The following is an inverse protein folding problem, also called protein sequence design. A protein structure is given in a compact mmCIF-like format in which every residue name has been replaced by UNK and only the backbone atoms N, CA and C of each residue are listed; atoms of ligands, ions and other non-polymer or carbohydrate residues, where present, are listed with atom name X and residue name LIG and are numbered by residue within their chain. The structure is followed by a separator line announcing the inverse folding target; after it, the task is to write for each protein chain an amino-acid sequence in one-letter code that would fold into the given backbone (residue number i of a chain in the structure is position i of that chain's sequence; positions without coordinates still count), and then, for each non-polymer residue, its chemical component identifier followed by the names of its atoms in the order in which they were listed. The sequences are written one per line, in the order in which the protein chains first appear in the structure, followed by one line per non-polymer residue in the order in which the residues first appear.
data_IF_824914586381
#
_entry.id   IF_824914586381
#
_cell.length_a   1.000
_cell.length_b   1.000
_cell.length_c   1.000
_cell.angle_alpha   90.00
_cell.angle_beta   90.00
_cell.angle_gamma   90.00
#
_symmetry.space_group_name_H-M   'P 1'
#
loop_
_entity.id
_entity.type
_entity.pdbx_description
1 polymer ?
#
# COMPACT_ATOMS: atom_id res chain seq x y z
N UNK A 1 -19.08 2.43 14.00
CA UNK A 1 -18.51 1.45 12.97
C UNK A 1 -19.99 0.60 12.38
N UNK A 2 -19.99 0.26 11.23
CA UNK A 2 -20.89 -0.22 10.41
C UNK A 2 -20.91 -1.65 10.87
N UNK A 3 -20.78 -2.49 11.90
CA UNK A 3 -20.27 -3.44 12.31
C UNK A 3 -19.39 -4.75 11.41
N UNK A 4 -18.44 -4.55 10.80
CA UNK A 4 -17.99 -5.22 9.53
C UNK A 4 -16.82 -6.17 10.18
N UNK A 5 -16.12 -7.01 9.99
CA UNK A 5 -15.09 -8.19 10.80
C UNK A 5 -14.07 -7.58 9.70
N UNK A 6 -12.78 -7.60 10.51
CA UNK A 6 -11.39 -6.86 9.89
C UNK A 6 -10.53 -8.24 10.16
N UNK A 7 -10.10 -9.23 8.71
CA UNK A 7 -9.43 -9.83 8.71
C UNK A 7 -7.82 -8.80 8.29
N UNK A 8 -7.18 -8.87 8.84
CA UNK A 8 -5.50 -8.45 8.37
C UNK A 8 -4.53 -9.18 7.68
N UNK A 9 -3.90 -9.40 6.79
CA UNK A 9 -3.17 -10.58 5.94
C UNK A 9 -2.20 -9.70 5.58
N UNK A 10 -0.74 -10.41 5.95
CA UNK A 10 0.21 -9.89 5.70
C UNK A 10 1.88 -10.99 5.29
N UNK A 11 1.86 -10.56 4.61
CA UNK A 11 3.34 -11.85 4.01
C UNK A 11 5.23 -11.08 4.78
N UNK A 12 5.49 -12.08 5.06
CA UNK A 12 6.96 -11.69 5.75
C UNK A 12 7.01 -12.55 6.79
N UNK A 13 8.82 -12.35 7.83
CA UNK A 13 8.83 -12.43 8.87
C UNK A 13 8.77 -11.83 10.08
N UNK A 14 9.36 -11.62 10.66
CA UNK A 14 9.00 -11.32 12.13
C UNK A 14 8.37 -9.87 12.67
N UNK A 15 9.34 -8.99 11.49
CA UNK A 15 8.62 -7.71 11.62
C UNK A 15 7.36 -7.58 10.68
N UNK A 16 6.46 -8.07 10.20
CA UNK A 16 5.22 -8.39 9.55
C UNK A 16 4.39 -8.97 10.54
N UNK A 17 4.93 -9.80 11.28
CA UNK A 17 4.51 -10.01 12.53
C UNK A 17 3.80 -9.10 13.42
N UNK A 18 4.47 -8.28 13.98
CA UNK A 18 4.88 -7.57 15.21
C UNK A 18 3.74 -6.04 14.44
N UNK A 19 3.83 -5.64 13.21
CA UNK A 19 2.76 -5.05 12.29
C UNK A 19 1.57 -5.27 12.27
N UNK A 20 1.03 -6.86 11.69
CA UNK A 20 -0.24 -7.67 12.58
C UNK A 20 -0.61 -7.65 13.91
N UNK A 21 0.30 -7.49 14.45
CA UNK A 21 -0.18 -7.50 16.01
C UNK A 21 -0.55 -6.28 16.54
N UNK A 22 -0.05 -5.11 15.93
CA UNK A 22 -0.11 -3.43 16.31
C UNK A 22 -1.80 -3.65 15.46
N UNK A 23 -1.71 -3.69 13.95
CA UNK A 23 -2.99 -3.93 13.50
C UNK A 23 -4.52 -4.52 14.43
N UNK A 24 -4.11 -5.75 15.15
CA UNK A 24 -4.89 -6.63 16.24
C UNK A 24 -4.88 -5.61 17.18
N UNK A 25 -4.34 -4.64 17.33
CA UNK A 25 -4.50 -3.72 18.49
C UNK A 25 -5.18 -2.39 18.39
N UNK A 26 -4.50 -2.27 17.34
CA UNK A 26 -6.05 -1.47 16.99
C UNK A 26 -7.20 -1.21 16.46
N UNK A 27 -7.63 -2.76 16.51
CA UNK A 27 -9.30 -2.94 16.60
C UNK A 27 -9.17 -3.57 15.05
N UNK A 28 -8.66 -4.61 14.75
CA UNK A 28 -8.68 -5.89 13.69
C UNK A 28 -9.12 -6.93 14.25
N UNK A 29 -10.01 -7.97 13.93
CA UNK A 29 -10.81 -8.70 14.23
C UNK A 29 -9.47 -10.03 14.75
N UNK A 30 -8.92 -10.43 13.06
CA UNK A 30 -8.42 -11.92 13.00
C UNK A 30 -6.67 -11.33 12.36
N UNK A 31 -5.65 -11.68 12.13
CA UNK A 31 -4.29 -12.17 11.66
C UNK A 31 -3.94 -13.27 10.63
N UNK A 32 -3.70 -12.79 9.43
CA UNK A 32 -2.90 -14.10 8.73
C UNK A 32 -1.54 -13.64 8.65
N UNK A 33 -0.91 -13.93 9.05
CA UNK A 33 0.25 -14.47 8.65
C UNK A 33 1.26 -15.34 7.62
N UNK A 34 1.60 -14.60 6.51
CA UNK A 34 2.07 -15.47 5.52
C UNK A 34 3.69 -15.96 5.66
N UNK A 35 4.28 -16.66 6.72
CA UNK A 35 5.70 -16.89 6.55
C UNK A 35 6.08 -17.92 6.09
N UNK A 36 7.38 -17.78 5.24
CA UNK A 36 8.02 -18.95 4.39
C UNK A 36 9.08 -18.26 3.81
N UNK A 37 10.41 -19.15 4.12
CA UNK A 37 11.66 -18.88 4.06
C UNK A 37 11.99 -18.90 2.42
N UNK A 38 11.06 -19.56 1.45
CA UNK A 38 11.58 -19.43 -0.14
C UNK A 38 10.45 -18.25 -0.83
N UNK A 39 10.19 -17.35 0.43
CA UNK A 39 9.61 -15.94 0.09
C UNK A 39 10.51 -14.93 -0.02
N UNK A 40 11.57 -15.59 0.64
CA UNK A 40 12.46 -13.97 0.84
C UNK A 40 13.09 -13.42 -0.46
N UNK A 41 12.73 -12.14 -1.09
CA UNK A 41 13.18 -11.59 -1.87
C UNK A 41 12.37 -12.00 -3.52
N UNK A 42 11.20 -12.06 -2.66
CA UNK A 42 10.11 -12.37 -3.84
C UNK A 42 9.80 -11.08 -4.03
N UNK A 43 9.55 -11.52 -5.63
CA UNK A 43 9.02 -9.96 -6.40
C UNK A 43 7.56 -9.77 -6.34
N UNK A 44 6.84 -8.52 -6.82
CA UNK A 44 5.79 -8.09 -6.71
C UNK A 44 4.48 -9.38 -7.32
N UNK A 45 5.29 -10.41 -8.68
CA UNK A 45 4.47 -11.51 -8.87
C UNK A 45 4.14 -12.65 -7.71
N UNK A 46 5.50 -13.04 -7.26
CA UNK A 46 5.08 -13.76 -6.56
C UNK A 46 4.43 -13.86 -5.07
N UNK A 47 4.63 -12.52 -4.77
CA UNK A 47 3.31 -11.70 -3.75
C UNK A 47 2.44 -11.79 -3.66
N UNK A 48 1.78 -10.97 -5.08
CA UNK A 48 0.30 -10.86 -5.66
C UNK A 48 -0.09 -12.43 -5.45
N UNK A 49 0.77 -12.93 -6.22
CA UNK A 49 0.21 -14.99 -6.45
C UNK A 49 -0.28 -15.48 -4.98
N UNK A 50 0.32 -15.69 -3.92
CA UNK A 50 0.39 -15.95 -3.05
C UNK A 50 -0.72 -15.56 -1.46
N UNK A 51 -0.72 -14.14 -1.54
CA UNK A 51 -2.27 -13.24 -1.22
C UNK A 51 -3.16 -13.72 -1.87
N UNK A 52 -3.39 -13.64 -3.15
CA UNK A 52 -4.58 -14.15 -3.28
C UNK A 52 -4.96 -15.61 -3.24
N UNK A 53 -3.94 -16.26 -3.44
CA UNK A 53 -4.10 -18.07 -2.97
C UNK A 53 -4.37 -18.08 -1.48
N UNK A 54 -4.18 -17.46 -0.92
CA UNK A 54 -4.70 -17.20 0.57
C UNK A 54 -6.03 -16.24 0.51
N UNK A 55 -6.56 -15.20 0.11
CA UNK A 55 -7.42 -14.95 0.16
C UNK A 55 -8.96 -15.68 -0.34
N UNK A 56 -8.38 -16.79 -1.39
CA UNK A 56 -8.98 -17.81 -1.98
C UNK A 56 -10.14 -18.82 -0.34
N UNK A 57 -9.48 -18.90 0.20
CA UNK A 57 -10.04 -19.36 1.37
C UNK A 57 -10.56 -18.52 2.20
N UNK A 58 -10.62 -17.29 1.87
CA UNK A 58 -11.22 -15.89 2.93
C UNK A 58 -12.58 -15.35 1.92
N UNK A 59 -13.85 -15.31 2.98
CA UNK A 59 -14.71 -14.72 2.22
C UNK A 59 -14.62 -13.30 2.64
N UNK A 60 -14.80 -12.37 1.86
CA UNK A 60 -15.26 -10.62 1.84
C UNK A 60 -15.56 -10.07 0.96
N UNK A 61 -16.49 -8.85 1.42
CA UNK A 61 -16.63 -7.94 0.68
C UNK A 61 -16.07 -6.64 -0.04
N UNK A 62 -14.48 -6.61 0.45
CA UNK A 62 -13.98 -5.52 0.35
C UNK A 62 -13.03 -5.91 0.39
N UNK A 63 -11.32 -5.75 -0.62
CA UNK A 63 -10.36 -5.88 0.25
C UNK A 63 -9.78 -4.45 0.14
N UNK A 64 -8.88 -3.92 1.10
CA UNK A 64 -8.24 -2.67 1.57
C UNK A 64 -6.92 -2.71 1.03
N UNK A 65 -6.17 -2.09 0.49
CA UNK A 65 -4.43 -2.37 0.48
C UNK A 65 -4.33 -0.84 0.57
N UNK A 66 -2.77 -0.44 1.44
CA UNK A 66 -2.52 0.51 0.28
C UNK A 66 -1.84 0.83 -1.14
N UNK A 67 -2.12 2.39 -1.83
CA UNK A 67 -1.52 2.55 -2.97
C UNK A 67 -0.47 1.90 -3.23
N UNK A 68 0.87 2.14 -2.35
CA UNK A 68 1.94 2.29 -2.72
C UNK A 68 3.09 1.59 -1.20
N UNK A 69 3.45 0.74 -1.04
CA UNK A 69 4.55 0.80 -0.36
C UNK A 69 6.04 1.65 -0.55
N UNK A 70 6.28 2.04 0.69
CA UNK A 70 7.32 3.29 0.62
C UNK A 70 9.18 2.22 0.55
N UNK A 71 9.29 1.35 0.38
CA UNK A 71 10.47 0.84 0.48
C UNK A 71 10.86 0.43 -1.43
N UNK A 72 10.00 0.26 -2.43
CA UNK A 72 10.31 -0.20 -3.69
C UNK A 72 9.47 0.51 -4.21
N UNK A 73 8.05 1.43 -3.78
CA UNK A 73 7.74 2.53 -4.47
C UNK A 73 7.24 1.82 -5.97
N UNK A 74 6.49 0.39 -5.78
CA UNK A 74 6.32 -0.16 -7.11
C UNK A 74 4.76 0.02 -7.41
N UNK A 75 3.76 0.41 -6.46
CA UNK A 75 2.81 0.63 -6.96
C UNK A 75 1.80 -0.36 -7.60
N UNK A 76 2.64 -2.11 -7.85
CA UNK A 76 2.08 -3.07 -8.64
C UNK A 76 1.68 -3.90 -7.99
N UNK A 77 1.12 -4.24 -6.66
CA UNK A 77 0.74 -5.09 -6.14
C UNK A 77 -1.08 -4.65 -5.86
N UNK A 78 -1.23 -3.71 -5.82
CA UNK A 78 -3.01 -3.65 -5.95
C UNK A 78 -3.42 -4.25 -7.52
N UNK A 79 -3.27 -3.47 -8.15
CA UNK A 79 -3.31 -3.89 -9.87
C UNK A 79 -3.58 -5.59 -10.02
N UNK A 80 -2.55 -6.07 -9.66
CA UNK A 80 -1.88 -7.56 -9.53
C UNK A 80 -2.90 -8.46 -8.76
N UNK A 81 -3.06 -8.23 -7.80
CA UNK A 81 -4.13 -9.04 -6.54
C UNK A 81 -5.23 -8.75 -7.20
N UNK A 82 -5.87 -7.48 -7.55
CA UNK A 82 -7.20 -7.49 -8.21
C UNK A 82 -7.82 -8.61 -9.27
N UNK A 83 -6.32 -8.19 -10.38
CA UNK A 83 -6.76 -8.85 -11.49
C UNK A 83 -6.53 -10.71 -11.26
N UNK A 84 -5.30 -11.26 -9.53
CA UNK A 84 -5.84 -12.62 -9.77
C UNK A 84 -6.84 -12.76 -8.63
N UNK A 85 -7.75 -12.43 -7.98
CA UNK A 85 -8.79 -12.20 -7.43
C UNK A 85 -9.94 -12.06 -8.44
N UNK A 86 -10.02 -11.98 -9.88
CA UNK A 86 -10.90 -11.18 -10.86
C UNK A 86 -12.12 -9.88 -10.38
N UNK A 87 -11.51 -9.34 -9.62
CA UNK A 87 -11.92 -7.93 -8.88
C UNK A 87 -12.20 -6.74 -9.69
N UNK A 88 -12.94 -6.66 -9.50
CA UNK A 88 -12.99 -4.81 -10.06
C UNK A 88 -11.99 -4.45 -8.95
N UNK A 89 -11.55 -3.01 -9.36
CA UNK A 89 -10.75 -2.17 -8.41
C UNK A 89 -10.66 -0.45 -8.58
N UNK A 90 -10.27 0.24 -7.40
CA UNK A 90 -10.03 1.46 -7.89
C UNK A 90 -8.88 1.91 -6.70
N UNK A 91 -8.04 2.43 -7.16
CA UNK A 91 -6.62 3.28 -6.98
C UNK A 91 -6.27 4.81 -6.46
N UNK A 92 -5.51 5.12 -5.56
CA UNK A 92 -5.17 5.88 -5.45
C UNK A 92 -6.14 6.89 -4.74
N UNK A 93 -6.71 5.90 -4.02
CA UNK A 93 -8.58 6.65 -3.86
C UNK A 93 -8.32 7.50 -2.07
N UNK A 94 -8.63 8.31 -1.87
CA UNK A 94 -8.59 9.60 -0.72
C UNK A 94 -10.11 9.93 0.21
N UNK A 95 -11.13 9.06 -0.65
CA UNK A 95 -12.10 8.98 -0.11
C UNK A 95 -13.12 7.58 -0.32
N UNK A 96 -13.51 7.21 0.87
CA UNK A 96 -14.58 6.03 0.67
C UNK A 96 -15.96 6.61 0.82
N UNK A 97 -16.81 5.84 0.16
CA UNK A 97 -18.60 5.95 0.51
C UNK A 97 -18.38 4.25 0.60
N UNK A 98 -19.55 3.59 1.11
CA UNK A 98 -19.75 1.91 1.07
C UNK A 98 -21.70 2.00 1.11
N UNK A 99 -22.14 1.82 0.64
CA UNK A 99 -23.53 1.78 0.26
C UNK A 99 -23.99 0.86 -0.37
N UNK A 100 -25.53 0.13 -0.68
CA UNK A 100 -26.06 -0.50 -1.71
C UNK A 100 -25.53 -1.48 -2.61
N UNK A 101 -24.55 -2.33 -2.12
CA UNK A 101 -23.61 -3.43 -2.96
C UNK A 101 -22.43 -2.77 -3.35
N UNK A 102 -21.98 -1.16 -3.34
CA UNK A 102 -21.33 -0.62 -4.27
C UNK A 102 -20.08 0.66 -3.35
N UNK A 103 -18.84 0.33 -3.52
CA UNK A 103 -18.20 1.78 -3.37
C UNK A 103 -18.57 2.62 -4.22
N UNK A 104 -18.80 4.23 -3.42
CA UNK A 104 -17.44 5.28 -4.44
C UNK A 104 -16.51 5.81 -3.81
N UNK A 105 -15.52 5.71 -4.95
CA UNK A 105 -14.09 5.86 -4.48
C UNK A 105 -13.90 7.67 -5.26
N UNK A 106 -13.28 8.28 -4.10
CA UNK A 106 -12.57 9.66 -4.82
C UNK A 106 -11.21 9.19 -5.11
N UNK A 107 -10.85 9.46 -6.22
CA UNK A 107 -9.08 9.30 -6.24
C UNK A 107 -8.66 10.64 -7.40
N UNK A 108 -7.23 10.84 -6.69
CA UNK A 108 -6.71 11.92 -7.27
C UNK A 108 -5.96 11.68 -8.81
N UNK A 109 -5.79 11.99 -9.59
CA UNK A 109 -5.59 12.09 -10.87
C UNK A 109 -5.22 13.39 -11.21
N UNK A 110 -4.28 13.67 -12.68
CA UNK A 110 -3.84 15.06 -13.31
C UNK A 110 -4.49 16.18 -12.60
N UNK A 111 -4.50 16.82 -11.88
CA UNK A 111 -5.20 17.75 -11.73
C UNK A 111 -6.64 17.49 -11.48
N UNK A 112 -7.28 16.58 -11.05
CA UNK A 112 -8.68 16.34 -11.04
C UNK A 112 -8.96 15.16 -9.59
N UNK A 113 -9.86 15.74 -9.01
CA UNK A 113 -10.67 14.52 -8.60
C UNK A 113 -11.76 13.89 -9.25
N UNK A 114 -11.42 12.33 -9.46
CA UNK A 114 -12.11 11.16 -10.06
C UNK A 114 -13.07 10.50 -9.34
N UNK A 115 -14.37 10.83 -9.35
CA UNK A 115 -15.34 9.93 -8.44
C UNK A 115 -15.83 8.83 -9.20
N UNK A 116 -15.45 7.39 -8.88
CA UNK A 116 -15.69 5.87 -9.46
C UNK A 116 -16.70 5.36 -8.36
N UNK A 117 -17.86 4.90 -8.83
CA UNK A 117 -18.49 3.78 -8.58
C UNK A 117 -18.34 2.12 -9.09
N UNK A 118 -17.95 1.58 -7.96
CA UNK A 118 -17.55 0.10 -8.22
C UNK A 118 -18.46 -1.11 -7.28
N UNK A 119 -18.83 -1.61 -7.99
CA UNK A 119 -19.53 -3.07 -7.52
C UNK A 119 -18.91 -3.56 -6.57
N UNK A 120 -19.14 -3.97 -5.15
CA UNK A 120 -18.66 -5.02 -4.45
C UNK A 120 -19.12 -6.33 -5.03
N UNK A 121 -18.05 -7.67 -4.72
CA UNK A 121 -16.70 -7.08 -4.20
C UNK A 121 -15.79 -6.51 -5.13
N UNK A 122 -15.26 -5.86 -4.23
CA UNK A 122 -14.07 -5.01 -4.82
C UNK A 122 -12.63 -4.78 -4.12
N UNK A 123 -11.55 -4.33 -4.96
CA UNK A 123 -9.96 -3.93 -4.73
C UNK A 123 -10.04 -2.44 -4.51
N UNK A 124 -9.98 -1.94 -3.14
CA UNK A 124 -9.89 -0.60 -2.94
C UNK A 124 -8.23 -0.12 -2.73
N UNK A 125 -7.50 0.64 -2.72
CA UNK A 125 -5.81 1.06 -3.21
C UNK A 125 -5.93 2.26 -2.28
N UNK A 126 -5.87 2.42 -1.25
CA UNK A 126 -5.78 3.70 -0.45
C UNK A 126 -4.79 4.67 -0.28
N UNK A 127 -4.75 5.58 -0.85
CA UNK A 127 -4.06 6.56 -0.71
C UNK A 127 -3.81 7.60 0.71
N UNK A 128 -2.50 7.74 1.06
CA UNK A 128 -2.34 9.03 1.99
C UNK A 128 -3.47 9.85 1.92
N UNK A 129 -4.33 9.98 2.91
CA UNK A 129 -5.25 10.95 3.06
C UNK A 129 -6.91 10.31 3.34
N UNK A 130 -6.76 9.50 2.57
CA UNK A 130 -8.08 8.67 2.73
C UNK A 130 -8.74 8.63 4.64
N UNK A 131 -8.17 8.89 4.99
CA UNK A 131 -8.39 8.84 6.70
C UNK A 131 -7.19 9.10 8.13
N UNK A 132 -7.50 9.47 8.94
CA UNK A 132 -6.36 9.45 9.87
C UNK A 132 -6.51 8.00 10.90
N UNK A 133 -5.75 7.13 10.86
CA UNK A 133 -5.16 6.02 11.36
C UNK A 133 -5.32 5.93 12.71
N UNK A 134 -6.38 5.50 13.76
CA UNK A 134 -6.60 5.79 15.14
C UNK A 134 -5.28 5.07 15.71
N UNK A 135 -4.84 5.56 16.71
CA UNK A 135 -3.63 4.65 18.00
C UNK A 135 -4.44 3.45 18.61
N UNK A 136 -3.44 2.37 18.83
CA UNK A 136 -4.08 1.45 19.69
C UNK A 136 -4.34 1.87 21.39
N UNK A 137 -5.07 1.46 21.80
CA UNK A 137 -5.22 1.83 23.02
C UNK A 137 -4.43 0.17 23.83
N UNK A 138 -3.97 1.22 25.20
CA UNK A 138 -3.67 0.27 26.50
C UNK A 138 -4.45 -1.67 26.28
N UNK A 139 -5.50 -1.02 26.59
CA UNK A 139 -6.82 -2.48 26.59
C UNK A 139 -6.53 -2.97 25.08
N UNK A 140 -6.58 -2.36 23.97
CA UNK A 140 -6.64 -2.82 22.77
C UNK A 140 -5.38 -3.72 22.65
N UNK A 141 -3.97 -2.95 23.17
CA UNK A 141 -2.64 -3.67 23.25
C UNK A 141 -2.71 -5.50 24.08
N UNK A 142 -3.28 -5.29 25.23
CA UNK A 142 -3.53 -6.38 26.01
C UNK A 142 -4.39 -7.48 25.36
N UNK A 143 -5.62 -7.24 24.89
CA UNK A 143 -6.47 -7.78 23.87
C UNK A 143 -5.49 -8.39 22.93
N UNK A 144 -5.01 -7.94 22.05
CA UNK A 144 -4.21 -8.27 20.46
C UNK A 144 -3.43 -9.48 20.81
N UNK A 145 -3.28 -9.69 22.43
CA UNK A 145 -1.82 -10.88 22.14
C UNK A 145 -2.90 -12.36 22.40
N UNK A 146 -3.80 -11.84 23.14
CA UNK A 146 -5.24 -13.17 22.95
C UNK A 146 -5.70 -13.06 21.37
N UNK A 147 -5.58 -12.55 20.48
CA UNK A 147 -6.79 -12.23 19.46
C UNK A 147 -4.97 -13.47 18.68
N UNK A 148 -6.14 -14.04 17.85
CA UNK A 148 -6.01 -15.09 17.04
C UNK A 148 -4.84 -14.87 15.87
N UNK A 149 -3.49 -15.14 15.77
CA UNK A 149 -2.76 -14.95 14.62
C UNK A 149 -2.70 -16.03 13.85
N UNK A 150 -2.99 -16.55 12.41
CA UNK A 150 -2.83 -17.92 12.21
C UNK A 150 -1.69 -17.48 10.91
N UNK A 151 -0.91 -18.82 11.60
CA UNK A 151 0.41 -18.85 10.43
C UNK A 151 0.26 -19.42 9.66
N UNK A 152 0.60 -19.12 8.53
CA UNK A 152 0.73 -20.03 7.00
C UNK A 152 1.68 -19.90 6.50
N UNK A 153 2.59 -21.16 5.45
CA UNK A 153 3.56 -21.54 5.03
C UNK A 153 3.00 -21.57 3.65
N UNK A 154 3.60 -21.91 2.61
CA UNK A 154 3.62 -21.91 1.14
C UNK A 154 2.53 -23.41 1.26
N UNK A 155 3.36 -24.40 1.85
CA UNK A 155 2.58 -25.81 1.76
C UNK A 155 1.06 -25.59 2.15
N UNK A 156 0.94 -25.03 3.46
CA UNK A 156 -0.35 -24.66 3.63
C UNK A 156 -1.56 -23.87 2.84
N UNK A 157 -0.87 -23.05 1.64
CA UNK A 157 -1.80 -22.85 0.75
C UNK A 157 -1.80 -23.36 -0.33
N UNK A 158 -1.13 -24.84 -0.41
CA UNK A 158 -0.99 -25.48 -1.82
C UNK A 158 0.43 -25.10 -3.08
N UNK A 159 0.55 -24.34 -2.24
CA UNK A 159 1.59 -23.58 -3.31
C UNK A 159 3.20 -24.19 -3.44
N UNK A 160 3.98 -24.43 -3.89
CA UNK A 160 5.31 -24.59 -3.69
C UNK A 160 6.30 -22.99 -4.28
N UNK A 161 7.14 -22.95 -4.12
CA UNK A 161 7.98 -21.86 -3.95
C UNK A 161 8.21 -21.46 -5.62
N UNK A 162 8.16 -20.16 -6.47
CA UNK A 162 8.16 -19.58 -7.46
C UNK A 162 9.10 -18.65 -7.54
N UNK A 163 10.13 -19.16 -8.80
CA UNK A 163 10.83 -17.69 -9.14
C UNK A 163 10.48 -16.42 -9.30
N UNK A 164 10.82 -15.49 -8.96
CA UNK A 164 10.89 -14.18 -8.76
C UNK A 164 11.04 -13.74 -11.21
N UNK A 165 9.92 -12.69 -11.18
CA UNK A 165 9.98 -12.47 -12.60
C UNK A 165 11.25 -11.31 -12.86
N UNK A 166 11.23 -10.54 -11.94
CA UNK A 166 12.28 -9.91 -12.20
C UNK A 166 13.69 -9.60 -10.81
N UNK A 167 14.41 -9.50 -11.21
CA UNK A 167 15.64 -9.23 -10.13
C UNK A 167 16.54 -8.12 -10.15
N UNK A 168 16.70 -7.44 -8.72
CA UNK A 168 17.31 -6.32 -8.96
C UNK A 168 18.87 -6.55 -9.12
N UNK A 169 19.50 -5.89 -9.92
CA UNK A 169 20.79 -5.97 -10.13
C UNK A 169 22.15 -5.35 -9.79
N UNK A 170 21.51 -3.59 -9.18
CA UNK A 170 22.59 -2.97 -8.34
C UNK A 170 21.49 -2.34 -7.97
N UNK A 171 21.79 -1.62 -6.29
CA UNK A 171 21.37 -0.14 -6.21
C UNK A 171 22.53 1.24 -5.89
N UNK A 172 22.48 1.97 -6.11
CA UNK A 172 22.99 3.34 -6.37
C UNK A 172 22.47 3.80 -5.62
N UNK A 173 23.46 4.86 -4.98
CA UNK A 173 22.94 6.64 -3.73
C UNK A 173 22.47 7.00 -5.38
N UNK A 174 21.86 8.13 -5.34
CA UNK A 174 21.55 9.26 -6.30
C UNK A 174 22.50 10.17 -6.06
N UNK A 175 23.17 10.88 -7.14
CA UNK A 175 24.20 11.99 -6.87
C UNK A 175 24.04 13.07 -5.48
N UNK A 176 25.23 13.19 -4.90
CA UNK A 176 25.00 14.56 -3.74
C UNK A 176 24.35 15.44 -4.39
N UNK A 177 23.58 16.24 -3.64
CA UNK A 177 23.09 17.25 -4.02
C UNK A 177 24.12 18.59 -4.01
N UNK A 178 24.32 19.50 -5.81
CA UNK A 178 25.23 20.23 -5.91
C UNK A 178 24.78 21.38 -4.60
N UNK A 179 25.89 22.50 -4.57
CA UNK A 179 25.32 23.93 -4.08
C UNK A 179 24.60 24.42 -4.80
N UNK A 180 23.40 24.56 -4.48
CA UNK A 180 22.76 25.92 -5.23
C UNK A 180 23.25 27.55 -5.04
N UNK A 181 22.99 27.94 -6.23
CA UNK A 181 23.24 29.71 -6.70
C UNK A 181 22.50 30.41 -6.02
N UNK A 182 23.23 31.02 -4.77
CA UNK A 182 22.68 32.22 -4.25
C UNK A 182 22.50 33.45 -5.30
N UNK A 183 21.39 34.40 -4.96
CA UNK A 183 20.95 35.46 -5.95
C UNK A 183 21.06 36.45 -5.17
N UNK A 184 22.25 37.98 -4.88
CA UNK A 184 21.80 38.79 -4.11
C UNK A 184 21.35 40.03 -4.66
N UNK A 185 21.05 41.39 -4.29
CA UNK A 185 20.56 42.26 -4.92
C UNK A 185 19.15 42.67 -4.48
N UNK A 186 18.48 43.89 -4.87
CA UNK A 186 17.08 44.44 -4.94
C UNK A 186 16.09 42.92 -5.60
N UNK A 187 15.16 42.97 -4.97
CA UNK A 187 13.65 42.15 -5.07
C UNK A 187 13.51 41.93 -6.86
N UNK A 188 13.33 42.81 -7.69
CA UNK A 188 13.15 42.98 -8.41
C UNK A 188 14.10 42.24 -9.72
N UNK A 189 15.59 43.01 -9.46
CA UNK A 189 16.85 41.93 -9.75
C UNK A 189 16.75 40.59 -9.89
N UNK A 190 16.48 40.54 -8.30
CA UNK A 190 16.58 38.56 -8.05
C UNK A 190 15.75 38.01 -8.43
N UNK A 191 14.15 38.31 -8.22
CA UNK A 191 13.38 37.73 -9.22
C UNK A 191 13.16 37.26 -10.79
N UNK A 192 14.22 38.52 -11.24
CA UNK A 192 14.06 38.15 -12.59
C UNK A 192 15.15 37.20 -13.07
N UNK A 193 16.48 37.20 -12.19
CA UNK A 193 17.75 36.41 -12.54
C UNK A 193 17.09 35.11 -12.00
N UNK A 194 16.18 34.51 -10.89
CA UNK A 194 15.66 33.40 -10.83
C UNK A 194 14.66 32.87 -11.79
N UNK A 195 14.06 33.27 -12.55
CA UNK A 195 13.29 33.38 -13.71
C UNK A 195 13.79 33.00 -14.94
N UNK A 196 14.84 33.52 -15.37
CA UNK A 196 15.76 33.34 -16.54
C UNK A 196 16.61 31.96 -15.81
N UNK A 197 17.40 31.69 -14.84
CA UNK A 197 18.00 30.85 -14.42
C UNK A 197 16.94 29.37 -14.48
N UNK A 198 15.70 29.31 -13.89
CA UNK A 198 14.75 28.38 -13.96
C UNK A 198 14.42 27.69 -15.28
N UNK A 199 13.50 28.93 -15.89
CA UNK A 199 13.49 28.51 -17.67
C UNK A 199 15.25 28.24 -18.29
N UNK A 200 16.14 28.80 -18.39
CA UNK A 200 17.11 28.49 -18.91
C UNK A 200 18.00 27.35 -18.60
N UNK A 201 18.35 27.54 -17.41
CA UNK A 201 19.62 26.43 -17.19
C UNK A 201 18.96 25.37 -16.48
N UNK A 202 17.42 25.03 -15.16
CA UNK A 202 17.45 24.80 -14.71
C UNK A 202 16.08 23.71 -15.87
N UNK A 203 15.48 24.58 -16.34
CA UNK A 203 14.19 24.03 -17.16
C UNK A 203 13.24 23.26 -16.28
N UNK A 204 12.77 24.20 -15.25
CA UNK A 204 11.43 23.55 -14.58
C UNK A 204 10.52 24.01 -14.35
N UNK A 205 10.81 25.27 -15.13
CA UNK A 205 9.37 26.44 -15.38
C UNK A 205 9.44 26.68 -16.86
#
# INVERSE_FOLDING_TARGET
AKGGEVTVVSLGGDKAQETLRQALAMGADKAVLINDPALAGADHYVVAKVLAKALEGMSYDLILTGWMAIDDQSAQLPGRLAELLGLPQATVVTKLELGDGKAVCYREGDGAVEVLEVPLPALIAAQKGLNEPRYPSLKGIMQAKKKELKVLSLQDLGLSAESSKVQVVEYGLPEARQAGKKVEGEPAVVVKQLIDFLTSEAKVI
#
